data_IF_668794507653
#
_entry.id   IF_668794507653
#
_cell.length_a   1.000
_cell.length_b   1.000
_cell.length_c   1.000
_cell.angle_alpha   90.00
_cell.angle_beta   90.00
_cell.angle_gamma   90.00
#
_symmetry.space_group_name_H-M   'P 1'
#
loop_
_entity.id
_entity.type
_entity.pdbx_description
1 polymer ?
#
# COMPACT_ATOMS: atom_id res chain seq x y z
N UNK A 1 6.22 -26.01 4.83
CA UNK A 1 5.85 -26.27 3.13
C UNK A 1 6.43 -25.28 2.14
N UNK A 2 6.69 -23.98 3.15
CA UNK A 2 7.31 -22.68 2.55
C UNK A 2 6.65 -21.95 2.24
N UNK A 3 5.16 -22.11 2.41
CA UNK A 3 3.86 -21.39 1.99
C UNK A 3 3.96 -19.81 2.92
N UNK A 4 3.58 -19.05 2.51
CA UNK A 4 3.58 -17.81 3.11
C UNK A 4 2.09 -17.74 3.35
N UNK A 5 2.38 -17.39 4.76
CA UNK A 5 1.08 -16.79 5.53
C UNK A 5 -0.24 -15.54 5.32
N UNK A 6 0.93 -14.76 4.81
CA UNK A 6 0.16 -13.77 4.08
C UNK A 6 1.03 -12.96 2.90
N UNK A 7 0.66 -12.33 2.06
CA UNK A 7 0.84 -11.89 0.41
C UNK A 7 0.38 -10.32 0.83
N UNK A 8 1.77 -9.42 0.34
CA UNK A 8 1.52 -8.08 0.01
C UNK A 8 1.40 -7.87 -1.38
N UNK A 9 2.01 -8.68 -2.31
CA UNK A 9 1.32 -8.24 -4.07
C UNK A 9 -0.18 -8.26 -3.92
N UNK A 10 -0.63 -9.27 -3.49
CA UNK A 10 -1.82 -9.74 -3.62
C UNK A 10 -2.63 -10.52 -2.57
N UNK A 11 -2.56 -9.74 -1.51
CA UNK A 11 -3.61 -10.16 0.36
C UNK A 11 -4.43 -11.23 -0.21
N UNK A 12 -5.55 -11.59 -0.84
CA UNK A 12 -6.21 -12.42 -1.45
C UNK A 12 -5.76 -13.59 -1.74
N UNK A 13 -4.34 -13.85 -2.08
CA UNK A 13 -3.64 -15.12 -2.01
C UNK A 13 -3.69 -16.16 -1.10
N UNK A 14 -3.62 -15.41 0.11
CA UNK A 14 -3.92 -16.39 1.08
C UNK A 14 -6.02 -17.08 1.56
N UNK A 15 -6.84 -15.98 0.87
CA UNK A 15 -8.04 -16.84 0.72
C UNK A 15 -8.89 -15.91 1.61
N UNK A 16 -7.98 -14.82 2.52
CA UNK A 16 -9.18 -14.41 3.09
C UNK A 16 -8.52 -12.81 3.70
N UNK A 17 -7.26 -12.30 3.51
CA UNK A 17 -7.10 -10.67 3.47
C UNK A 17 -7.63 -10.12 2.28
N UNK A 18 -7.75 -8.86 2.41
CA UNK A 18 -8.43 -7.81 1.33
C UNK A 18 -7.88 -7.31 0.10
N UNK A 19 -7.41 -7.10 -0.38
CA UNK A 19 -7.04 -6.52 -1.57
C UNK A 19 -6.71 -5.04 -1.80
N UNK A 20 -8.10 -4.76 -1.71
CA UNK A 20 -8.41 -3.02 -1.58
C UNK A 20 -9.12 -2.77 -0.72
N UNK A 21 -9.76 -1.13 -0.63
CA UNK A 21 -10.64 -1.15 0.63
C UNK A 21 -12.21 -1.01 0.03
N UNK A 22 -13.29 -1.10 1.11
CA UNK A 22 -14.78 -1.15 0.98
C UNK A 22 -14.68 -0.76 1.93
N UNK A 23 -16.25 -0.35 2.75
CA UNK A 23 -16.82 0.25 3.94
C UNK A 23 -17.10 -1.08 4.77
N UNK A 24 -16.97 -2.42 4.02
CA UNK A 24 -17.67 -3.19 4.55
C UNK A 24 -16.39 -3.98 5.57
N UNK A 25 -15.04 -3.29 5.58
CA UNK A 25 -14.21 -3.85 5.79
C UNK A 25 -13.59 -3.31 7.05
N UNK A 26 -14.45 -2.96 8.16
CA UNK A 26 -14.62 -2.68 9.54
C UNK A 26 -15.15 -3.68 10.31
N UNK A 27 -15.57 -4.66 9.68
CA UNK A 27 -16.10 -6.15 10.26
C UNK A 27 -15.07 -7.01 10.38
N UNK A 28 -14.14 -7.00 9.56
CA UNK A 28 -13.18 -7.97 8.91
C UNK A 28 -11.88 -8.29 9.72
N UNK A 29 -11.67 -9.11 10.59
CA UNK A 29 -10.52 -9.32 11.43
C UNK A 29 -8.95 -8.18 10.86
N UNK A 30 -8.83 -7.90 11.69
CA UNK A 30 -7.53 -7.14 11.71
C UNK A 30 -5.91 -7.55 10.35
N UNK A 31 -6.18 -8.23 10.94
CA UNK A 31 -5.30 -9.54 10.32
C UNK A 31 -5.34 -9.55 8.66
N UNK A 32 -6.78 -9.60 8.12
CA UNK A 32 -7.35 -9.65 7.26
C UNK A 32 -7.39 -8.40 6.58
N UNK A 33 -8.27 -7.40 7.08
CA UNK A 33 -8.31 -6.34 6.71
C UNK A 33 -6.49 -5.14 6.54
N UNK A 34 -5.97 -5.49 7.15
CA UNK A 34 -4.50 -5.15 7.19
C UNK A 34 -4.12 -5.59 5.78
N UNK A 35 -4.75 -6.54 4.62
CA UNK A 35 -4.84 -6.84 3.22
C UNK A 35 -4.37 -5.51 2.35
N UNK A 36 -4.93 -4.22 3.07
CA UNK A 36 -5.30 -3.28 1.91
C UNK A 36 -3.53 -2.36 2.15
N UNK A 37 -3.27 -1.99 3.37
CA UNK A 37 -2.05 -1.34 3.92
C UNK A 37 -0.58 -2.27 3.37
N UNK A 38 -1.28 -3.90 3.16
CA UNK A 38 0.26 -4.33 3.14
C UNK A 38 0.34 -4.11 1.19
N UNK A 39 -1.00 -4.26 0.82
CA UNK A 39 -0.78 -3.74 -0.67
C UNK A 39 -0.63 -2.92 -1.13
N UNK A 40 -1.06 -1.49 -0.83
CA UNK A 40 -0.55 -0.42 -0.54
C UNK A 40 1.16 -0.18 -0.42
N UNK A 41 1.85 -0.94 0.32
CA UNK A 41 3.09 -0.76 0.54
C UNK A 41 3.90 -1.32 -0.61
N UNK A 42 3.57 -2.82 -0.85
CA UNK A 42 4.09 -3.47 -2.10
C UNK A 42 3.95 -2.81 -3.07
N UNK A 43 2.69 -1.71 -3.84
CA UNK A 43 2.20 -1.26 -4.77
C UNK A 43 3.61 0.25 -5.00
N UNK A 44 3.35 1.18 -4.12
CA UNK A 44 4.48 1.88 -3.45
C UNK A 44 5.61 2.08 -3.92
N UNK A 45 6.22 0.52 -3.42
CA UNK A 45 7.85 -0.04 -3.61
C UNK A 45 8.13 -0.50 -4.88
N UNK A 46 6.94 -1.42 -5.30
CA UNK A 46 7.53 -2.15 -6.64
C UNK A 46 6.53 -2.11 -8.03
N UNK A 47 5.79 -1.22 -7.87
CA UNK A 47 4.70 -1.06 -8.26
C UNK A 47 3.70 -2.17 -8.87
N UNK A 48 2.83 -2.21 -9.98
CA UNK A 48 1.81 -3.20 -9.97
C UNK A 48 2.47 -4.07 -11.38
N UNK A 49 1.60 -4.78 -11.58
CA UNK A 49 1.45 -5.77 -13.13
C UNK A 49 2.27 -6.73 -13.08
N UNK A 50 3.21 -7.46 -13.83
CA UNK A 50 4.28 -8.54 -13.83
C UNK A 50 5.56 -7.89 -13.98
N UNK A 51 5.88 -8.74 -12.87
CA UNK A 51 7.47 -8.24 -12.75
C UNK A 51 7.87 -9.90 -11.50
N UNK A 52 9.23 -9.91 -12.30
CA UNK A 52 10.32 -10.67 -11.59
C UNK A 52 11.11 -10.05 -10.34
N UNK A 53 11.11 -10.29 -9.02
CA UNK A 53 12.02 -9.62 -7.95
C UNK A 53 12.40 -10.96 -7.63
N UNK A 54 13.73 -10.73 -7.42
CA UNK A 54 15.01 -11.75 -7.11
C UNK A 54 14.59 -13.60 -7.03
N UNK A 55 14.31 -13.65 -8.60
CA UNK A 55 13.66 -14.63 -9.02
C UNK A 55 12.08 -15.11 -8.78
N UNK A 56 11.64 -14.41 -8.26
CA UNK A 56 9.60 -15.07 -7.57
C UNK A 56 8.83 -14.01 -8.52
N UNK A 57 8.18 -14.74 -9.29
CA UNK A 57 7.28 -13.81 -10.33
C UNK A 57 6.09 -13.26 -9.62
N UNK A 58 5.67 -11.90 -9.71
CA UNK A 58 4.47 -11.25 -9.48
C UNK A 58 3.84 -10.72 -10.23
N UNK A 59 2.35 -10.31 -10.47
CA UNK A 59 1.20 -10.06 -10.80
C UNK A 59 0.47 -9.41 -9.96
N UNK A 60 0.71 -7.97 -9.77
CA UNK A 60 0.55 -7.48 -8.33
C UNK A 60 -1.09 -6.41 -8.90
N UNK A 61 -2.41 -6.59 -9.09
CA UNK A 61 -3.44 -5.79 -9.85
C UNK A 61 -3.76 -4.51 -8.71
N UNK A 62 -4.36 -4.00 -9.40
CA UNK A 62 -5.00 -2.39 -8.62
C UNK A 62 -6.65 -2.51 -8.96
N UNK A 63 -7.17 -1.89 -7.99
CA UNK A 63 -8.54 -1.66 -7.61
C UNK A 63 -9.66 -1.29 -9.39
N UNK A 64 -8.49 -0.26 -9.79
CA UNK A 64 -9.20 0.28 -11.24
C UNK A 64 -8.70 -0.23 -12.60
N UNK A 65 -7.70 -1.40 -12.36
CA UNK A 65 -6.49 -1.65 -13.28
C UNK A 65 -6.21 -0.52 -14.15
N UNK A 66 -5.29 0.17 -13.31
CA UNK A 66 -4.41 1.18 -13.46
C UNK A 66 -3.17 0.74 -13.46
N UNK A 67 -1.76 0.97 -14.08
CA UNK A 67 -0.95 0.81 -14.31
C UNK A 67 0.33 1.89 -12.99
N UNK A 68 0.85 1.61 -11.92
CA UNK A 68 1.60 2.20 -11.31
C UNK A 68 3.12 1.75 -11.05
N UNK A 69 3.84 2.84 -11.18
CA UNK A 69 5.72 2.50 -11.06
C UNK A 69 5.60 3.14 -9.58
N UNK A 70 6.51 1.71 -9.30
CA UNK A 70 6.79 1.52 -7.81
C UNK A 70 8.22 3.30 -7.71
N UNK A 71 8.20 3.60 -6.28
CA UNK A 71 9.34 4.61 -6.13
C UNK A 71 10.52 3.83 -5.56
N UNK A 72 10.48 2.55 -4.85
CA UNK A 72 11.40 1.58 -4.39
C UNK A 72 11.27 1.48 -3.06
N UNK A 73 12.04 0.29 -2.47
CA UNK A 73 11.48 -0.01 -1.10
C UNK A 73 12.52 1.19 -0.22
N UNK A 74 13.19 1.72 -0.05
CA UNK A 74 13.86 2.53 0.37
C UNK A 74 12.88 4.17 0.61
N UNK A 75 12.31 4.31 -0.09
CA UNK A 75 11.51 5.55 0.07
C UNK A 75 10.22 5.18 0.35
N UNK A 76 9.32 4.39 0.08
CA UNK A 76 8.58 3.66 0.69
C UNK A 76 8.34 3.09 2.08
N UNK A 77 9.61 2.60 2.36
CA UNK A 77 10.06 2.67 3.96
C UNK A 77 9.95 3.64 4.54
N UNK A 78 10.31 5.09 4.47
CA UNK A 78 10.78 6.08 4.71
C UNK A 78 9.53 6.91 4.88
N UNK A 79 9.00 7.15 4.17
CA UNK A 79 7.49 7.60 3.54
C UNK A 79 6.36 6.93 4.77
N UNK A 80 6.36 5.33 5.23
CA UNK A 80 5.87 4.53 5.77
C UNK A 80 5.91 4.78 7.42
N UNK A 81 7.41 5.02 8.07
CA UNK A 81 7.94 4.90 8.81
C UNK A 81 7.51 6.70 9.25
N UNK A 82 7.79 7.35 8.82
CA UNK A 82 7.70 9.21 9.28
C UNK A 82 5.99 9.15 9.23
N UNK A 83 5.38 8.63 8.15
CA UNK A 83 3.80 9.13 8.75
C UNK A 83 2.95 8.22 9.45
N UNK A 84 3.85 6.96 9.88
CA UNK A 84 3.53 5.74 11.60
C UNK A 84 4.07 6.96 12.43
N UNK A 85 5.12 6.99 12.31
CA UNK A 85 5.68 7.92 13.93
C UNK A 85 5.35 9.26 13.87
N UNK A 86 4.69 9.90 13.20
CA UNK A 86 4.36 11.83 13.86
C UNK A 86 3.54 11.99 12.94
N UNK A 87 2.61 11.49 12.02
CA UNK A 87 1.28 11.90 11.70
C UNK A 87 0.34 10.86 11.88
N UNK A 88 0.46 9.42 12.00
CA UNK A 88 -0.84 8.67 12.68
C UNK A 88 -1.04 8.63 14.35
N UNK A 89 -2.34 8.63 14.55
CA UNK A 89 -2.70 8.38 15.68
C UNK A 89 -3.56 7.37 16.21
N UNK A 90 -3.89 6.95 17.56
CA UNK A 90 -5.00 5.56 18.04
C UNK A 90 -5.88 5.87 17.19
N UNK A 91 -6.44 6.68 16.62
CA UNK A 91 -7.81 6.28 15.80
C UNK A 91 -7.51 6.41 14.47
N UNK A 92 -6.36 6.27 13.70
CA UNK A 92 -6.06 6.74 12.52
C UNK A 92 -6.81 5.31 11.50
N UNK A 93 -7.73 5.67 10.77
CA UNK A 93 -8.24 4.75 9.50
C UNK A 93 -7.00 4.93 8.15
N UNK A 94 -7.98 4.22 7.41
CA UNK A 94 -7.17 4.34 5.90
C UNK A 94 -7.13 5.97 5.25
N UNK A 95 -7.96 6.56 5.51
CA UNK A 95 -8.32 7.48 4.67
C UNK A 95 -7.04 8.80 5.86
N UNK A 96 -7.44 8.45 6.98
CA UNK A 96 -6.46 8.89 7.71
C UNK A 96 -4.82 8.50 7.22
N UNK A 97 -4.59 7.62 7.07
CA UNK A 97 -3.43 6.68 6.55
C UNK A 97 -2.96 7.42 5.39
N UNK A 98 -3.84 7.38 4.88
CA UNK A 98 -3.31 8.57 2.90
C UNK A 98 -3.07 9.84 3.34
N UNK A 99 -3.72 10.66 4.08
CA UNK A 99 -3.51 11.77 4.74
C UNK A 99 -1.74 11.65 5.04
N UNK A 100 -1.85 11.31 5.94
CA UNK A 100 -0.14 10.43 6.49
C UNK A 100 0.72 10.37 5.87
N UNK A 101 0.54 9.78 5.39
CA UNK A 101 1.64 9.09 3.91
C UNK A 101 1.93 10.61 2.91
N UNK A 102 0.85 10.96 2.52
CA UNK A 102 1.10 11.89 1.68
C UNK A 102 1.79 13.31 2.26
N UNK A 103 1.40 13.54 3.62
CA UNK A 103 1.99 14.54 4.46
C UNK A 103 3.46 14.00 4.42
N UNK A 104 3.67 13.08 4.78
CA UNK A 104 5.16 12.53 4.83
C UNK A 104 6.25 12.45 3.97
N UNK A 105 5.38 11.97 2.36
CA UNK A 105 6.35 12.23 1.07
C UNK A 105 6.39 13.63 0.98
N UNK A 106 5.33 14.59 1.28
CA UNK A 106 5.89 16.15 1.09
C UNK A 106 6.92 16.34 1.84
N UNK A 107 6.70 16.08 3.16
CA UNK A 107 8.25 16.40 4.24
C UNK A 107 9.50 15.78 3.70
N UNK A 108 9.71 15.14 3.20
CA UNK A 108 10.77 14.06 2.94
C UNK A 108 11.29 14.56 1.53
N UNK A 109 10.27 14.82 -0.08
CA UNK A 109 10.41 15.16 -1.10
C UNK A 109 9.71 16.23 -1.78
N UNK A 110 8.99 17.14 -1.07
CA UNK A 110 8.75 18.54 -1.92
C UNK A 110 7.17 17.61 -2.14
N UNK A 111 6.27 19.02 -2.17
CA UNK A 111 4.94 19.30 -2.63
C UNK A 111 4.56 19.09 -3.99
N UNK A 112 5.93 18.83 -4.91
CA UNK A 112 5.45 18.68 -6.35
C UNK A 112 6.75 17.64 -6.91
N UNK A 113 6.83 16.74 -6.19
CA UNK A 113 7.64 15.33 -5.95
C UNK A 113 6.87 14.32 -6.49
N UNK A 114 7.32 12.92 -7.18
CA UNK A 114 7.05 11.97 -7.65
C UNK A 114 6.70 11.06 -6.61
N UNK A 115 7.14 11.15 -5.69
CA UNK A 115 6.57 10.25 -4.43
C UNK A 115 5.32 10.49 -3.92
N UNK A 116 5.18 11.63 -3.80
CA UNK A 116 3.93 12.24 -2.95
C UNK A 116 3.00 12.05 -4.40
N UNK A 117 3.15 12.11 -6.05
CA UNK A 117 1.89 11.42 -6.29
C UNK A 117 1.83 10.44 -6.89
N UNK A 118 2.91 9.76 -6.39
CA UNK A 118 2.72 7.97 -6.71
C UNK A 118 2.54 7.75 -5.48
N UNK A 119 2.55 8.43 -3.77
CA UNK A 119 1.81 7.96 -2.92
C UNK A 119 -0.05 8.11 -3.53
N UNK A 120 -0.44 8.98 -3.61
CA UNK A 120 -2.01 9.22 -4.07
C UNK A 120 -2.40 8.44 -5.16
N UNK A 121 -1.60 8.07 -5.79
CA UNK A 121 -2.31 6.95 -7.25
C UNK A 121 -2.24 5.82 -6.40
N UNK A 122 -1.07 5.49 -5.59
CA UNK A 122 -1.13 4.04 -4.92
C UNK A 122 -2.44 3.87 -3.88
N UNK A 123 -2.79 4.87 -3.44
CA UNK A 123 -4.02 4.73 -2.37
C UNK A 123 -5.43 4.68 -3.20
N UNK A 124 -5.08 5.62 -4.31
CA UNK A 124 -6.43 5.24 -5.36
C UNK A 124 -6.47 3.63 -5.88
N UNK A 125 -4.99 3.34 -6.23
CA UNK A 125 -5.11 2.05 -6.67
C UNK A 125 -5.54 0.83 -5.52
N UNK A 126 -5.48 0.81 -4.72
CA UNK A 126 -6.11 -0.08 -3.09
C UNK A 126 -7.55 0.74 -2.75
N UNK A 127 -8.09 1.38 -3.62
CA UNK A 127 -9.69 2.34 -3.73
C UNK A 127 -9.51 2.95 -2.13
N UNK A 128 -8.34 3.32 -1.93
CA UNK A 128 -8.95 4.82 -0.40
C UNK A 128 -8.81 5.85 -1.46
N UNK A 129 -10.05 6.60 -1.39
CA UNK A 129 -10.33 7.84 -2.24
C UNK A 129 -10.20 8.86 -0.98
#
# INVERSE_FOLDING_TARGET
DGTPLRYMDQPSKDGSSADYWDENLGDLDVHHSSGVANHFFYLLSEGSGKKTVNGVDYDSPTSDGSTLTGIGREKAYQIWYKALSVYMTSTTDYAGARVATEKAATDLFGADSEELKAVSATWTGVNVK
#
